data_IF_323319791860
#
_entry.id   IF_323319791860
#
_cell.length_a   1.000
_cell.length_b   1.000
_cell.length_c   1.000
_cell.angle_alpha   90.00
_cell.angle_beta   90.00
_cell.angle_gamma   90.00
#
_symmetry.space_group_name_H-M   'P 1'
#
loop_
_entity.id
_entity.type
_entity.pdbx_description
1 polymer ?
#
# COMPACT_ATOMS: atom_id res chain seq x y z
N UNK A 1 5.65 -2.48 -3.13
CA UNK A 1 5.49 -1.23 -3.75
C UNK A 1 4.42 -0.95 -4.12
N UNK A 2 3.16 -2.01 -4.77
CA UNK A 2 2.11 -1.81 -5.00
C UNK A 2 0.76 -1.01 -3.70
N UNK A 3 1.04 -1.75 -3.00
CA UNK A 3 0.83 -0.70 -1.55
C UNK A 3 0.62 0.88 -1.71
N UNK A 4 1.52 1.65 -2.60
CA UNK A 4 2.10 2.87 -2.52
C UNK A 4 1.90 3.39 -3.52
N UNK A 5 2.87 2.91 -5.09
CA UNK A 5 2.51 3.16 -6.10
C UNK A 5 1.87 1.93 -7.04
N UNK A 6 1.17 1.35 -7.50
CA UNK A 6 -0.12 0.59 -7.49
C UNK A 6 0.10 0.84 -9.50
N UNK A 7 0.60 2.37 -10.21
CA UNK A 7 0.57 2.64 -11.50
C UNK A 7 1.88 1.96 -12.05
N UNK A 8 2.75 2.54 -10.88
CA UNK A 8 4.23 2.12 -11.07
C UNK A 8 4.65 0.57 -11.23
N UNK A 9 4.28 -0.07 -10.00
CA UNK A 9 4.87 -1.68 -10.35
C UNK A 9 3.42 -2.03 -11.45
N UNK A 10 2.43 -2.10 -12.04
CA UNK A 10 1.79 -2.23 -13.10
C UNK A 10 2.47 -2.06 -14.04
N UNK A 11 3.09 -1.16 -14.54
CA UNK A 11 4.37 -0.71 -15.72
C UNK A 11 5.29 -1.08 -15.52
N UNK A 12 6.32 -1.68 -14.52
CA UNK A 12 7.11 -2.36 -14.35
C UNK A 12 6.75 -3.82 -14.36
N UNK A 13 5.89 -4.52 -14.44
CA UNK A 13 5.38 -5.57 -14.40
C UNK A 13 5.09 -5.73 -16.39
N UNK A 14 4.62 -4.84 -17.02
CA UNK A 14 4.28 -4.81 -18.09
C UNK A 14 5.78 -5.10 -18.83
N UNK A 15 6.83 -3.73 -18.48
CA UNK A 15 8.13 -4.17 -19.07
C UNK A 15 8.60 -5.40 -19.08
N UNK A 16 8.52 -6.21 -17.64
CA UNK A 16 9.20 -7.59 -17.35
C UNK A 16 8.23 -8.58 -18.70
N UNK A 17 7.03 -8.48 -19.09
CA UNK A 17 6.80 -8.96 -20.15
C UNK A 17 7.17 -9.07 -21.16
N UNK A 18 7.39 -8.05 -21.85
CA UNK A 18 7.79 -7.48 -22.84
C UNK A 18 9.01 -8.81 -23.98
N UNK A 19 8.72 -8.84 -25.13
CA UNK A 19 9.44 -9.57 -26.39
C UNK A 19 10.60 -8.95 -26.16
N UNK A 20 12.15 -9.33 -26.83
CA UNK A 20 12.78 -8.70 -26.46
C UNK A 20 13.33 -7.77 -27.73
N UNK A 21 12.57 -7.56 -28.97
CA UNK A 21 12.42 -7.01 -29.84
C UNK A 21 11.55 -5.60 -29.43
N UNK A 22 10.30 -5.93 -29.15
CA UNK A 22 9.43 -4.72 -28.24
C UNK A 22 9.85 -3.94 -27.39
N UNK A 23 10.89 -4.85 -26.43
CA UNK A 23 11.32 -3.84 -25.25
C UNK A 23 12.56 -3.09 -25.61
N UNK A 24 13.58 -3.50 -27.07
CA UNK A 24 14.29 -2.41 -27.75
C UNK A 24 13.66 -1.58 -28.44
N UNK A 25 12.68 -1.48 -29.30
CA UNK A 25 11.53 -0.46 -29.82
C UNK A 25 10.72 0.26 -28.70
N UNK A 26 10.24 -0.22 -27.85
CA UNK A 26 9.70 0.53 -26.47
C UNK A 26 10.66 1.45 -25.18
N UNK A 27 11.93 0.52 -25.11
CA UNK A 27 12.54 1.23 -24.22
C UNK A 27 13.64 1.43 -24.31
N UNK A 28 13.78 3.05 -24.60
CA UNK A 28 15.30 3.87 -24.22
C UNK A 28 15.80 4.33 -22.99
N UNK A 29 15.57 2.85 -22.02
CA UNK A 29 15.87 3.41 -21.20
C UNK A 29 17.72 3.35 -20.31
N UNK A 30 18.53 4.17 -19.82
CA UNK A 30 19.49 3.25 -19.14
C UNK A 30 18.95 3.05 -18.07
N UNK A 31 20.11 2.73 -16.66
CA UNK A 31 20.06 1.58 -15.16
C UNK A 31 19.92 3.57 -14.79
N UNK A 32 19.12 4.45 -14.52
CA UNK A 32 18.44 5.27 -14.20
C UNK A 32 16.89 5.49 -13.78
N UNK A 33 16.49 5.83 -12.72
CA UNK A 33 14.87 6.31 -12.52
C UNK A 33 14.24 7.53 -11.76
N UNK A 34 13.04 7.96 -12.56
CA UNK A 34 12.67 9.36 -11.90
C UNK A 34 11.78 8.97 -10.21
N UNK A 35 12.48 9.73 -9.11
CA UNK A 35 11.79 9.64 -7.95
C UNK A 35 10.29 10.39 -7.58
N UNK A 36 9.42 10.43 -7.02
CA UNK A 36 7.91 11.12 -6.67
C UNK A 36 8.26 12.38 -6.38
N UNK A 37 9.33 12.93 -5.93
CA UNK A 37 9.89 14.28 -6.00
C UNK A 37 10.06 14.41 -7.08
N UNK A 38 10.18 14.01 -8.79
CA UNK A 38 10.98 14.19 -9.81
C UNK A 38 12.52 14.17 -10.08
N UNK A 39 13.36 14.04 -9.20
CA UNK A 39 14.41 14.09 -8.97
C UNK A 39 15.15 12.63 -9.99
N UNK A 40 15.59 12.85 -10.71
CA UNK A 40 15.99 11.25 -11.98
C UNK A 40 17.56 10.88 -10.86
N UNK A 41 17.85 9.52 -10.21
CA UNK A 41 18.24 8.79 -10.14
C UNK A 41 19.39 7.76 -10.68
N UNK A 42 20.46 7.39 -10.52
CA UNK A 42 21.30 6.12 -10.91
C UNK A 42 20.86 5.14 -9.79
N UNK A 43 20.33 3.67 -11.04
CA UNK A 43 20.04 2.80 -9.84
C UNK A 43 21.13 1.95 -9.60
N UNK A 44 22.50 2.14 -10.37
CA UNK A 44 23.66 1.36 -10.20
C UNK A 44 24.91 2.90 -10.58
N UNK A 45 25.85 2.58 -9.89
CA UNK A 45 27.30 3.71 -10.29
C UNK A 45 26.95 3.73 -12.15
N UNK A 46 27.18 5.09 -11.93
CA UNK A 46 27.61 5.21 -13.67
C UNK A 46 26.16 5.10 -14.79
N UNK A 47 25.19 4.42 -14.12
CA UNK A 47 23.71 3.90 -14.48
C UNK A 47 23.38 4.70 -15.46
N UNK A 48 22.91 6.00 -15.58
CA UNK A 48 22.99 6.78 -16.28
C UNK A 48 23.33 6.35 -18.17
N UNK A 49 24.18 5.96 -17.85
CA UNK A 49 25.62 6.08 -19.29
C UNK A 49 25.14 3.98 -19.82
N UNK A 50 24.53 3.53 -19.12
CA UNK A 50 24.37 1.89 -18.84
C UNK A 50 22.83 1.75 -19.81
N UNK A 51 22.80 1.44 -20.92
CA UNK A 51 21.17 0.78 -21.40
C UNK A 51 21.01 -0.45 -20.94
N UNK A 52 19.55 -0.24 -20.78
CA UNK A 52 18.87 -1.58 -20.05
C UNK A 52 18.53 -2.40 -21.03
N UNK A 53 19.19 -3.77 -21.48
CA UNK A 53 18.80 -5.07 -22.69
C UNK A 53 18.27 -5.54 -21.95
N UNK A 54 17.44 -6.74 -23.03
CA UNK A 54 16.37 -7.62 -22.83
C UNK A 54 17.03 -8.38 -21.80
N UNK A 55 18.32 -8.52 -21.51
CA UNK A 55 18.78 -9.77 -20.73
C UNK A 55 19.01 -9.04 -19.20
N UNK A 56 18.91 -7.91 -19.40
CA UNK A 56 19.18 -7.25 -17.79
C UNK A 56 18.11 -6.67 -17.74
N UNK A 57 16.90 -6.61 -18.05
CA UNK A 57 15.32 -5.75 -18.12
C UNK A 57 14.90 -6.25 -16.36
N UNK A 58 15.47 -7.86 -16.22
CA UNK A 58 14.69 -8.02 -15.08
C UNK A 58 15.52 -7.57 -13.91
N UNK A 59 16.86 -7.19 -13.54
CA UNK A 59 17.72 -6.28 -12.88
C UNK A 59 17.42 -4.81 -12.53
N UNK A 60 16.51 -3.96 -13.88
CA UNK A 60 16.75 -2.57 -14.08
C UNK A 60 15.35 -2.61 -12.94
N UNK A 61 13.95 -3.58 -13.18
CA UNK A 61 12.60 -3.35 -12.57
C UNK A 61 12.92 -3.68 -11.44
N UNK A 62 14.01 -4.41 -10.75
CA UNK A 62 14.33 -5.07 -9.30
C UNK A 62 14.97 -3.55 -8.46
N UNK A 63 15.73 -3.12 -9.43
CA UNK A 63 16.20 -1.68 -8.98
C UNK A 63 15.69 -0.82 -9.01
N UNK A 64 14.71 -0.29 -10.25
CA UNK A 64 13.79 0.76 -9.66
C UNK A 64 12.59 -0.06 -8.38
N UNK A 65 12.37 -1.08 -8.37
CA UNK A 65 11.41 -1.44 -6.94
C UNK A 65 12.00 -0.80 -5.96
N UNK A 66 13.48 -1.01 -5.96
CA UNK A 66 14.28 -0.84 -4.29
C UNK A 66 14.35 0.29 -4.31
N UNK A 67 14.99 1.16 -5.12
CA UNK A 67 14.85 3.07 -5.32
C UNK A 67 13.62 3.62 -4.82
N UNK A 68 12.25 3.20 -5.28
CA UNK A 68 11.43 3.62 -5.08
C UNK A 68 11.07 3.52 -3.28
N UNK A 69 11.26 2.39 -3.07
CA UNK A 69 10.88 1.75 -1.51
C UNK A 69 11.92 2.52 -0.38
N UNK A 70 13.06 2.84 -1.49
CA UNK A 70 14.12 3.41 -0.53
C UNK A 70 14.02 4.74 -0.47
N UNK A 71 13.13 5.33 -1.24
CA UNK A 71 13.20 7.32 -1.27
C UNK A 71 12.55 7.97 0.09
N UNK A 72 12.18 7.20 1.18
CA UNK A 72 11.37 7.58 2.50
C UNK A 72 12.74 7.51 3.87
N UNK A 73 13.40 6.53 3.55
CA UNK A 73 14.14 5.70 4.54
C UNK A 73 14.59 6.80 5.63
N UNK A 74 15.34 8.26 5.23
CA UNK A 74 15.49 9.17 6.24
C UNK A 74 14.66 9.64 7.38
N UNK A 75 13.34 9.66 6.52
CA UNK A 75 12.12 10.07 7.48
C UNK A 75 11.85 8.99 7.97
N UNK A 76 11.67 7.26 7.59
CA UNK A 76 11.33 6.35 8.20
C UNK A 76 12.11 5.94 9.52
N UNK A 77 13.26 6.30 9.04
CA UNK A 77 14.50 6.37 10.09
C UNK A 77 14.33 7.39 11.36
N UNK A 78 14.03 8.62 10.55
CA UNK A 78 13.56 9.31 12.10
C UNK A 78 12.35 9.65 12.89
N UNK A 79 11.66 8.60 12.24
CA UNK A 79 10.11 8.47 13.05
C UNK A 79 10.25 7.30 13.90
N UNK A 80 11.22 5.98 13.15
CA UNK A 80 11.67 4.74 14.03
C UNK A 80 12.66 5.41 15.54
N UNK A 81 13.20 6.29 15.39
CA UNK A 81 14.25 6.56 16.31
C UNK A 81 13.07 7.52 17.36
N UNK A 82 12.29 8.23 16.99
CA UNK A 82 11.32 9.24 17.85
C UNK A 82 10.26 7.78 18.61
N UNK A 83 10.32 6.74 17.84
CA UNK A 83 9.00 5.85 18.58
C UNK A 83 10.16 4.70 19.09
N UNK A 84 11.18 4.62 19.20
CA UNK A 84 12.16 3.98 19.83
C UNK A 84 12.05 5.14 21.36
N UNK A 85 11.95 5.95 22.05
CA UNK A 85 11.99 6.48 22.69
C UNK A 85 10.82 6.33 23.94
N UNK A 86 9.65 5.95 23.22
CA UNK A 86 9.02 5.18 24.23
C UNK A 86 8.63 4.18 24.11
N UNK A 87 8.77 2.98 23.00
CA UNK A 87 8.26 1.88 22.74
C UNK A 87 9.62 1.32 22.37
N UNK A 88 10.35 -0.05 23.53
CA UNK A 88 10.88 -0.76 23.19
C UNK A 88 11.21 -1.22 21.89
N UNK A 89 12.31 -1.27 20.96
CA UNK A 89 12.06 -1.67 19.72
C UNK A 89 12.07 -3.08 19.41
N UNK A 90 12.80 -4.04 20.72
CA UNK A 90 12.45 -5.08 21.06
C UNK A 90 11.21 -5.85 21.21
N UNK A 91 10.23 -4.86 21.23
CA UNK A 91 9.09 -5.19 21.74
C UNK A 91 8.11 -5.28 20.58
N UNK A 92 8.65 -4.05 19.75
CA UNK A 92 8.00 -3.78 18.57
C UNK A 92 7.99 -4.92 17.47
N UNK A 93 9.60 -5.67 17.20
CA UNK A 93 9.76 -6.81 16.02
C UNK A 93 9.11 -8.00 16.80
N UNK A 94 8.40 -8.23 17.58
CA UNK A 94 7.12 -9.27 17.76
C UNK A 94 6.00 -9.06 17.08
N UNK A 95 5.86 -7.74 16.47
CA UNK A 95 4.46 -7.91 15.56
C UNK A 95 4.66 -7.42 13.85
N UNK A 96 3.85 -8.20 13.13
CA UNK A 96 4.13 -7.99 11.59
C UNK A 96 3.68 -5.78 11.71
N UNK A 97 4.09 -6.04 10.18
CA UNK A 97 3.34 -4.34 10.24
C UNK A 97 2.08 -3.76 10.34
N UNK A 98 1.14 -5.38 9.57
CA UNK A 98 -0.29 -5.43 9.90
C UNK A 98 -0.98 -5.41 11.55
N UNK A 99 0.20 -6.04 12.14
CA UNK A 99 -0.18 -5.73 13.56
C UNK A 99 -0.40 -4.62 14.63
N UNK A 100 0.61 -3.92 14.12
CA UNK A 100 1.25 -2.75 14.32
C UNK A 100 -0.12 -1.94 14.19
N UNK A 101 -0.14 -1.78 12.73
CA UNK A 101 -1.51 -1.20 12.55
C UNK A 101 -2.83 -1.57 13.52
N UNK A 102 -3.06 -2.53 13.36
CA UNK A 102 -4.40 -2.67 14.26
C UNK A 102 -4.42 -2.20 15.71
N UNK A 103 -2.74 -2.26 16.18
CA UNK A 103 -2.38 -2.21 17.47
C UNK A 103 -2.66 -0.26 17.44
N UNK A 104 -2.52 0.42 16.72
CA UNK A 104 -2.13 1.90 16.63
C UNK A 104 -4.13 2.48 16.30
N UNK A 105 -4.08 1.91 14.94
CA UNK A 105 -5.18 1.99 14.71
C UNK A 105 -7.03 2.21 14.88
N UNK A 106 -6.83 0.44 15.60
CA UNK A 106 -7.99 -0.47 15.67
C UNK A 106 -8.19 -1.42 14.76
N UNK A 107 -8.90 -2.44 15.16
CA UNK A 107 -9.44 -3.39 13.92
C UNK A 107 -10.48 -3.05 13.08
N UNK A 108 -9.90 -2.48 11.63
CA UNK A 108 -10.77 -2.41 11.03
C UNK A 108 -12.02 -2.82 10.06
N UNK A 109 -12.35 -4.09 11.20
CA UNK A 109 -13.32 -5.13 11.05
C UNK A 109 -14.76 -4.48 11.72
N UNK A 110 -15.63 -4.21 11.15
CA UNK A 110 -16.89 -4.01 11.41
C UNK A 110 -17.85 -5.29 12.00
N UNK A 111 -17.84 -5.13 12.86
CA UNK A 111 -18.56 -6.12 13.82
C UNK A 111 -20.37 -5.38 13.49
N UNK A 112 -21.49 -5.80 12.94
CA UNK A 112 -23.10 -5.84 12.77
C UNK A 112 -23.39 -5.86 14.49
N UNK A 113 -23.18 -7.04 14.63
CA UNK A 113 -24.17 -7.35 16.17
C UNK A 113 -23.21 -6.21 17.08
N UNK A 114 -21.97 -5.75 17.07
CA UNK A 114 -21.92 -4.48 18.06
C UNK A 114 -22.48 -3.25 17.74
N UNK A 115 -22.90 -2.82 16.38
CA UNK A 115 -22.94 -2.10 15.69
C UNK A 115 -24.45 -1.84 16.47
N UNK A 116 -25.69 -2.83 15.96
CA UNK A 116 -26.70 -2.73 16.48
C UNK A 116 -26.89 -2.83 18.30
N UNK A 117 -25.99 -3.50 19.00
CA UNK A 117 -26.38 -3.62 20.06
C UNK A 117 -26.49 -2.06 20.28
N UNK A 118 -25.55 -1.13 20.28
CA UNK A 118 -25.31 0.42 20.76
C UNK A 118 -26.19 1.47 19.69
N UNK A 119 -26.90 0.74 18.94
CA UNK A 119 -27.70 1.66 17.54
C UNK A 119 -28.72 2.20 18.74
N UNK A 120 -29.32 3.51 18.96
CA UNK A 120 -30.79 3.75 19.55
C UNK A 120 -31.51 4.19 18.12
N UNK A 121 -32.67 4.33 18.58
CA UNK A 121 -33.97 4.55 17.22
C UNK A 121 -34.93 5.60 18.41
N UNK A 122 -34.80 6.82 17.01
CA UNK A 122 -35.41 7.50 17.48
C UNK A 122 -36.89 7.69 16.67
N UNK A 123 -37.98 8.06 17.04
CA UNK A 123 -39.54 8.13 16.34
C UNK A 123 -39.72 6.66 15.51
N UNK A 124 -39.11 5.60 15.77
CA UNK A 124 -39.08 4.02 15.05
C UNK A 124 -38.44 3.02 16.66
N UNK A 125 -39.04 2.08 16.59
CA UNK A 125 -38.67 0.72 17.33
C UNK A 125 -37.71 -0.08 17.05
N UNK A 126 -36.49 -1.15 17.07
CA UNK A 126 -36.00 -1.96 16.80
C UNK A 126 -36.84 -3.22 15.79
N UNK A 127 -37.73 -3.48 15.85
CA UNK A 127 -39.05 -4.48 15.24
C UNK A 127 -39.25 -4.09 13.96
N UNK A 128 -39.00 -2.10 13.92
CA UNK A 128 -39.77 -1.99 12.84
C UNK A 128 -39.18 -2.15 11.35
N UNK A 129 -40.06 -2.12 10.19
CA UNK A 129 -39.52 -3.09 8.96
C UNK A 129 -38.36 -2.39 8.80
N UNK A 130 -38.60 -0.94 8.57
CA UNK A 130 -37.20 -0.11 8.36
C UNK A 130 -35.85 -0.05 9.09
N UNK A 131 -35.97 -0.37 10.26
CA UNK A 131 -34.37 -0.88 11.05
C UNK A 131 -34.30 -2.06 10.39
N UNK A 132 -35.23 -3.48 9.92
CA UNK A 132 -34.68 -4.75 9.89
C UNK A 132 -34.24 -4.47 8.35
N UNK A 133 -34.39 -4.22 7.81
CA UNK A 133 -34.16 -3.83 6.16
C UNK A 133 -32.64 -2.89 6.30
N UNK A 134 -32.73 -2.03 7.27
CA UNK A 134 -30.85 -1.27 7.35
C UNK A 134 -30.11 -2.87 7.52
N UNK A 135 -30.57 -3.26 8.75
CA UNK A 135 -29.48 -4.37 8.98
C UNK A 135 -29.13 -5.61 8.17
N UNK A 136 -30.36 -5.57 7.63
CA UNK A 136 -30.22 -6.92 6.53
C UNK A 136 -29.64 -6.46 5.25
N UNK A 137 -29.19 -4.87 5.18
CA UNK A 137 -28.45 -4.29 3.85
C UNK A 137 -27.17 -4.41 4.68
N UNK A 138 -26.67 -3.65 5.75
CA UNK A 138 -25.19 -3.89 6.13
C UNK A 138 -25.01 -5.23 6.69
N UNK A 139 -25.54 -6.25 6.97
CA UNK A 139 -25.56 -7.68 6.68
C UNK A 139 -25.00 -8.27 5.22
N UNK A 140 -24.93 -7.60 4.34
CA UNK A 140 -24.92 -7.88 3.03
C UNK A 140 -23.65 -7.29 2.73
N UNK A 141 -23.53 -6.26 2.93
CA UNK A 141 -21.61 -5.14 2.72
C UNK A 141 -20.75 -6.46 3.09
N UNK A 142 -19.84 -6.05 2.18
CA UNK A 142 -18.17 -6.56 2.43
C UNK A 142 -17.85 -5.70 3.78
N UNK A 143 -16.54 -5.26 4.01
CA UNK A 143 -15.87 -4.81 5.11
C UNK A 143 -15.78 -2.99 4.69
N UNK A 144 -15.46 -3.45 3.37
CA UNK A 144 -15.08 -1.75 3.04
C UNK A 144 -16.47 -0.85 2.87
N UNK A 145 -17.62 -1.90 2.38
CA UNK A 145 -18.97 -0.83 2.20
C UNK A 145 -19.35 -0.64 3.85
N UNK A 146 -19.05 -1.41 4.54
CA UNK A 146 -19.09 -1.35 6.09
C UNK A 146 -19.00 -0.34 6.51
N UNK A 147 -17.69 0.22 6.28
CA UNK A 147 -16.54 0.97 6.91
C UNK A 147 -16.99 2.77 5.76
N UNK A 148 -17.06 2.36 4.71
CA UNK A 148 -17.72 3.49 3.78
C UNK A 148 -19.43 4.14 4.50
N UNK A 149 -19.93 2.94 5.03
CA UNK A 149 -21.52 3.66 5.79
C UNK A 149 -21.07 4.18 6.73
N UNK A 150 -19.77 3.50 7.64
CA UNK A 150 -19.96 4.66 8.81
C UNK A 150 -19.26 5.54 8.96
N UNK A 151 -18.35 6.27 7.78
CA UNK A 151 -17.76 7.11 7.53
C UNK A 151 -19.07 8.50 7.08
#
# INVERSE_FOLDING_TARGET
>A
LEGIDKLCVQALDEVTKLDARKFSEMVAECFQTQLSNGVQVELKDGGAEIPVTSETRKEFVELVIKARLEESILQARAMQKGLAQIVPLRMLRLFSWYDLEILVCGNPNIEIEVLRRHTKYSGLSASHPVAKFLWKALNSFNQEARQMFLR
#
